data_IF_610433705589
#
_entry.id   IF_610433705589
#
_cell.length_a   1.000
_cell.length_b   1.000
_cell.length_c   1.000
_cell.angle_alpha   90.00
_cell.angle_beta   90.00
_cell.angle_gamma   90.00
#
_symmetry.space_group_name_H-M   'P 1'
#
loop_
_entity.id
_entity.type
_entity.pdbx_description
1 polymer ?
#
# COMPACT_ATOMS: atom_id res chain seq x y z
N UNK A 1 -0.81 -2.57 6.94
CA UNK A 1 -0.57 -3.62 7.97
C UNK A 1 -2.02 -4.58 8.45
N UNK A 2 -3.34 -4.54 8.23
CA UNK A 2 -4.40 -5.30 8.58
C UNK A 2 -4.83 -5.88 7.27
N UNK A 3 -4.18 -5.77 6.31
CA UNK A 3 -4.90 -6.63 5.02
C UNK A 3 -3.30 -8.02 5.66
N UNK A 4 -2.22 -7.44 5.44
CA UNK A 4 -1.01 -8.53 5.80
C UNK A 4 -1.42 -9.66 6.48
N UNK A 5 -2.19 -9.06 7.70
CA UNK A 5 -2.44 -9.98 8.66
C UNK A 5 -3.26 -11.08 8.23
N UNK A 6 -4.74 -9.91 7.58
CA UNK A 6 -5.80 -11.77 7.02
C UNK A 6 -5.27 -11.88 5.88
N UNK A 7 -3.75 -11.84 4.87
CA UNK A 7 -3.06 -12.67 4.08
C UNK A 7 -2.80 -13.46 4.90
N UNK A 8 -1.46 -13.66 6.28
CA UNK A 8 -1.30 -14.76 6.91
C UNK A 8 -2.58 -15.77 7.57
N UNK A 9 -3.34 -15.31 8.01
CA UNK A 9 -4.11 -16.05 8.13
C UNK A 9 -5.12 -16.72 6.99
N UNK A 10 -5.29 -16.42 6.14
CA UNK A 10 -6.23 -16.82 4.58
C UNK A 10 -5.16 -18.04 3.83
N UNK A 11 -3.45 -17.58 4.41
CA UNK A 11 -2.40 -18.71 3.96
C UNK A 11 -2.35 -19.64 5.23
N UNK A 12 -2.69 -19.05 6.30
CA UNK A 12 -2.36 -20.39 7.29
C UNK A 12 -3.91 -21.47 7.28
N UNK A 13 -4.70 -20.83 6.50
CA UNK A 13 -6.19 -21.56 6.37
C UNK A 13 -5.88 -22.73 5.51
N UNK A 14 -5.32 -22.14 4.09
CA UNK A 14 -4.92 -23.16 2.66
C UNK A 14 -3.77 -24.04 3.30
N UNK A 15 -3.69 -24.24 4.13
CA UNK A 15 -2.45 -25.57 4.87
C UNK A 15 -3.18 -26.68 5.19
N UNK A 16 -4.37 -26.22 5.62
CA UNK A 16 -4.95 -27.26 6.25
C UNK A 16 -5.84 -28.23 5.41
N UNK A 17 -5.86 -29.81 5.43
CA UNK A 17 -6.12 -31.10 4.62
C UNK A 17 -7.53 -30.42 4.46
N UNK A 18 -8.61 -29.69 4.32
CA UNK A 18 -9.99 -29.91 3.95
C UNK A 18 -10.71 -28.47 2.95
N UNK A 19 -11.08 -29.23 2.15
CA UNK A 19 -11.38 -28.30 1.23
C UNK A 19 -12.38 -26.49 0.95
N UNK A 20 -13.02 -26.67 2.42
CA UNK A 20 -14.45 -25.72 2.67
C UNK A 20 -13.31 -24.63 3.51
N UNK A 21 -12.63 -25.38 3.91
CA UNK A 21 -11.44 -24.29 4.58
C UNK A 21 -10.12 -23.52 3.24
N UNK A 22 -9.94 -24.22 2.48
CA UNK A 22 -9.24 -23.75 1.55
C UNK A 22 -10.15 -22.61 0.38
N UNK A 23 -11.02 -22.79 0.49
CA UNK A 23 -12.28 -21.76 -0.33
C UNK A 23 -12.52 -20.57 0.71
N UNK A 24 -12.74 -20.86 2.23
CA UNK A 24 -12.72 -19.91 3.08
C UNK A 24 -11.38 -18.75 2.81
N UNK A 25 -10.37 -19.29 2.95
CA UNK A 25 -9.03 -18.70 2.74
C UNK A 25 -8.63 -18.51 1.47
N UNK A 26 -9.34 -18.90 0.66
CA UNK A 26 -9.32 -18.10 -0.78
C UNK A 26 -10.23 -16.63 -0.69
N UNK A 27 -11.12 -16.55 -0.52
CA UNK A 27 -11.93 -15.24 -0.31
C UNK A 27 -11.06 -14.29 1.07
N UNK A 28 -10.84 -14.70 1.63
CA UNK A 28 -10.03 -14.32 2.90
C UNK A 28 -8.80 -13.53 2.22
N UNK A 29 -8.10 -14.08 1.28
CA UNK A 29 -6.97 -13.97 0.50
C UNK A 29 -6.74 -12.88 -0.80
N UNK A 30 -7.93 -12.78 -1.33
CA UNK A 30 -8.72 -12.23 -2.11
C UNK A 30 -9.50 -10.69 -1.74
N UNK A 31 -9.94 -11.12 -0.69
CA UNK A 31 -10.59 -9.73 -0.57
C UNK A 31 -9.28 -8.58 0.02
N UNK A 32 -8.43 -9.48 1.09
CA UNK A 32 -6.92 -8.78 1.47
C UNK A 32 -5.90 -8.21 0.37
N UNK A 33 -5.95 -9.19 -0.74
CA UNK A 33 -5.24 -8.27 -1.81
C UNK A 33 -5.82 -7.11 -2.42
N UNK A 34 -7.37 -7.58 -3.22
CA UNK A 34 -7.83 -6.29 -3.58
C UNK A 34 -7.55 -5.24 -2.29
N UNK A 35 -8.14 -5.19 -1.23
CA UNK A 35 -7.79 -4.26 -0.11
C UNK A 35 -6.35 -3.32 -0.55
N UNK A 36 -5.40 -4.34 -0.60
CA UNK A 36 -3.56 -4.21 -0.82
C UNK A 36 -3.45 -3.49 -2.09
N UNK A 37 -4.34 -3.69 -3.24
CA UNK A 37 -3.83 -3.45 -4.56
C UNK A 37 -4.50 -2.09 -4.66
N UNK A 38 -5.53 -1.79 -3.88
CA UNK A 38 -5.80 -0.08 -4.19
C UNK A 38 -5.32 0.74 -2.71
N UNK A 39 -5.17 0.40 -2.20
CA UNK A 39 -4.37 1.52 -1.09
C UNK A 39 -2.56 1.42 -1.75
N UNK A 40 -1.96 0.53 -2.32
CA UNK A 40 -0.74 1.33 -2.19
C UNK A 40 -0.10 2.05 -3.65
N UNK A 41 -0.81 1.88 -4.49
CA UNK A 41 -0.72 3.09 -5.53
C UNK A 41 -0.91 4.11 -5.40
N UNK A 42 -1.96 4.34 -4.00
CA UNK A 42 -2.80 5.54 -3.58
C UNK A 42 -1.06 6.50 -2.72
N UNK A 43 -0.64 5.13 -1.43
CA UNK A 43 0.45 5.69 -0.91
C UNK A 43 1.34 6.18 -1.45
N UNK A 44 2.19 5.55 -2.53
CA UNK A 44 3.18 5.75 -3.66
C UNK A 44 2.89 6.81 -3.91
N UNK A 45 1.62 6.98 -4.66
CA UNK A 45 1.43 8.38 -5.07
C UNK A 45 1.51 9.56 -4.22
N UNK A 46 1.40 9.55 -3.23
CA UNK A 46 1.13 10.54 -2.07
C UNK A 46 2.55 10.91 -1.58
N UNK A 47 3.77 9.95 -1.55
CA UNK A 47 4.90 10.13 -1.49
C UNK A 47 5.54 10.28 -2.61
N UNK A 48 5.37 9.93 -3.78
CA UNK A 48 6.01 10.55 -4.39
C UNK A 48 6.36 12.42 -5.34
N UNK A 49 7.15 12.67 -5.39
CA UNK A 49 7.58 14.16 -5.96
C UNK A 49 6.67 14.06 -7.14
N UNK A 50 6.05 15.58 -7.55
CA UNK A 50 5.61 15.59 -8.38
C UNK A 50 6.46 15.87 -9.83
N UNK A 51 8.00 15.90 -9.56
CA UNK A 51 8.47 15.58 -10.64
C UNK A 51 8.25 13.83 -11.28
N UNK A 52 8.90 13.06 -10.19
CA UNK A 52 9.03 11.99 -10.09
C UNK A 52 8.02 11.02 -10.34
N UNK A 53 6.70 11.58 -9.79
CA UNK A 53 5.57 10.41 -9.96
C UNK A 53 5.18 9.60 -11.28
N UNK A 54 5.53 9.91 -11.90
CA UNK A 54 5.46 9.13 -13.80
C UNK A 54 6.31 7.68 -13.35
N UNK A 55 7.78 8.30 -13.28
CA UNK A 55 8.79 7.18 -12.98
C UNK A 55 9.09 6.35 -11.88
N UNK A 56 8.32 6.78 -10.35
CA UNK A 56 7.66 5.71 -9.45
C UNK A 56 6.70 5.14 -10.00
N UNK A 57 5.58 5.44 -10.35
CA UNK A 57 4.74 4.74 -10.78
C UNK A 57 4.69 3.51 -11.51
N UNK A 58 5.49 3.78 -12.91
CA UNK A 58 6.06 3.17 -13.37
C UNK A 58 6.78 1.97 -12.87
N UNK A 59 7.44 2.11 -12.01
CA UNK A 59 8.42 1.41 -11.24
C UNK A 59 7.47 0.61 -10.46
N UNK A 60 6.95 1.37 -9.83
CA UNK A 60 5.56 0.17 -9.24
C UNK A 60 5.09 -0.71 -9.61
N UNK A 61 4.16 -0.60 -10.95
CA UNK A 61 3.80 -1.29 -11.96
C UNK A 61 4.64 -2.65 -12.72
N UNK A 62 5.86 -1.78 -12.47
CA UNK A 62 6.88 -3.04 -13.37
C UNK A 62 7.02 -4.10 -12.29
N UNK A 63 7.70 -3.73 -10.65
CA UNK A 63 7.29 -4.57 -9.49
C UNK A 63 6.30 -5.92 -9.05
N UNK A 64 4.97 -5.26 -9.41
CA UNK A 64 3.94 -6.06 -9.17
C UNK A 64 4.21 -6.89 -10.27
N UNK A 65 4.90 -6.92 -11.59
CA UNK A 65 4.92 -8.36 -12.61
C UNK A 65 6.35 -9.71 -12.07
N UNK A 66 6.89 -9.09 -11.21
CA UNK A 66 8.16 -10.04 -10.61
C UNK A 66 7.09 -11.30 -9.72
N UNK A 67 6.43 -10.56 -8.60
CA UNK A 67 6.10 -11.64 -7.71
C UNK A 67 5.11 -12.63 -8.90
N UNK A 68 4.55 -12.40 -10.34
CA UNK A 68 3.55 -13.29 -11.01
C UNK A 68 4.58 -14.21 -11.82
N UNK A 69 5.84 -13.65 -11.82
CA UNK A 69 6.62 -14.23 -12.76
C UNK A 69 7.70 -15.48 -12.15
N UNK A 70 7.70 -14.89 -11.11
CA UNK A 70 8.55 -16.20 -9.82
C UNK A 70 7.48 -17.23 -9.68
N UNK A 71 5.78 -16.77 -9.34
CA UNK A 71 5.24 -18.02 -9.18
C UNK A 71 5.00 -18.73 -10.22
N UNK A 72 4.67 -18.21 -11.50
CA UNK A 72 4.64 -19.20 -12.52
C UNK A 72 5.88 -19.78 -13.21
N UNK A 73 7.25 -19.27 -12.82
CA UNK A 73 8.26 -19.97 -13.00
C UNK A 73 8.44 -21.13 -11.94
N UNK A 74 8.60 -20.64 -10.87
CA UNK A 74 8.44 -21.57 -9.38
C UNK A 74 7.87 -22.92 -9.17
N UNK A 75 6.21 -22.62 -9.48
CA UNK A 75 5.01 -23.26 -9.07
C UNK A 75 5.24 -24.48 -9.36
N UNK A 76 5.39 -24.65 -11.06
CA UNK A 76 5.24 -26.09 -11.47
C UNK A 76 6.06 -27.33 -10.85
N UNK A 77 7.04 -26.32 -10.02
CA UNK A 77 8.84 -27.39 -9.35
C UNK A 77 8.28 -27.80 -8.32
N UNK A 78 7.68 -27.05 -7.26
CA UNK A 78 7.84 -26.99 -6.13
C UNK A 78 5.83 -27.44 -5.18
N UNK A 79 5.84 -28.02 -4.30
CA UNK A 79 4.84 -28.34 -3.64
C UNK A 79 3.99 -26.93 -3.22
N UNK A 80 2.56 -27.17 -3.30
CA UNK A 80 1.66 -26.59 -2.66
C UNK A 80 1.70 -25.30 -1.47
N UNK A 81 2.23 -26.39 -0.89
CA UNK A 81 2.22 -25.82 0.86
C UNK A 81 3.87 -24.96 0.94
N UNK A 82 4.86 -25.89 0.10
CA UNK A 82 6.41 -24.88 -0.28
C UNK A 82 5.91 -23.49 -0.56
N UNK A 83 5.40 -23.68 -1.93
CA UNK A 83 4.63 -22.54 -2.19
C UNK A 83 4.14 -21.46 -1.45
N UNK A 84 2.91 -21.54 -0.93
CA UNK A 84 2.46 -21.18 0.68
C UNK A 84 3.62 -20.53 1.82
N UNK A 85 4.75 -21.33 1.92
CA UNK A 85 5.56 -20.94 2.90
C UNK A 85 6.34 -19.60 2.23
N UNK A 86 6.79 -20.29 0.85
CA UNK A 86 7.52 -18.94 0.28
C UNK A 86 7.02 -17.59 0.19
N UNK A 87 5.52 -17.78 -0.13
CA UNK A 87 4.85 -16.53 -0.37
C UNK A 87 4.87 -15.51 1.13
N UNK A 88 4.65 -16.42 2.31
CA UNK A 88 5.01 -15.32 4.18
C UNK A 88 5.67 -14.69 3.92
N UNK A 89 7.00 -15.80 3.57
CA UNK A 89 8.71 -14.56 3.31
C UNK A 89 8.36 -13.32 3.15
N UNK A 90 7.99 -12.50 2.15
CA UNK A 90 7.78 -10.77 2.22
C UNK A 90 7.02 -10.20 3.05
N UNK A 91 5.71 -10.96 3.22
CA UNK A 91 4.87 -10.42 4.47
C UNK A 91 5.36 -10.09 5.17
N UNK A 92 5.92 -10.77 6.12
CA UNK A 92 7.39 -11.03 6.89
C UNK A 92 8.06 -9.84 7.15
N UNK A 93 8.89 -10.16 5.76
CA UNK A 93 9.76 -8.79 5.28
C UNK A 93 8.90 -7.55 5.61
N UNK A 94 7.76 -7.15 4.92
CA UNK A 94 6.72 -6.19 5.41
C UNK A 94 6.92 -5.68 6.44
N UNK A 95 5.83 -6.63 7.26
CA UNK A 95 5.61 -6.50 8.52
C UNK A 95 6.63 -5.80 9.52
N UNK A 96 7.59 -6.59 9.55
CA UNK A 96 8.65 -6.08 10.11
C UNK A 96 9.76 -4.52 9.64
N UNK A 97 9.23 -4.02 8.30
CA UNK A 97 9.58 -2.58 7.89
C UNK A 97 8.46 -1.31 8.02
N UNK A 98 7.69 -2.20 7.93
CA UNK A 98 6.37 -1.27 8.37
C UNK A 98 6.65 -0.01 9.61
N UNK A 99 6.77 -0.42 10.58
CA UNK A 99 7.10 0.03 11.64
C UNK A 99 7.96 1.52 11.29
N UNK A 100 9.01 1.68 10.57
CA UNK A 100 10.12 2.36 10.25
C UNK A 100 9.44 3.43 8.96
N UNK A 101 8.22 2.67 8.41
CA UNK A 101 8.01 3.66 7.19
C UNK A 101 7.05 5.06 7.44
N UNK A 102 7.11 6.04 7.32
CA UNK A 102 7.01 7.23 7.79
C UNK A 102 4.94 6.83 7.12
N UNK A 103 3.88 7.31 8.11
CA UNK A 103 2.89 7.66 8.05
C UNK A 103 2.72 8.47 6.14
N UNK A 104 1.57 8.58 5.57
CA UNK A 104 1.03 9.25 4.18
C UNK A 104 1.29 11.06 4.88
N UNK A 105 2.37 11.75 4.46
CA UNK A 105 1.70 13.64 5.16
C UNK A 105 0.54 13.68 4.45
N UNK A 106 -0.64 13.35 3.44
CA UNK A 106 -1.81 13.46 3.26
C UNK A 106 -2.82 13.08 4.62
N UNK A 107 -2.72 12.01 4.93
CA UNK A 107 -3.30 11.02 5.98
C UNK A 107 -3.05 12.08 7.37
N UNK A 108 -2.35 12.25 7.97
CA UNK A 108 -1.64 13.05 8.60
C UNK A 108 -1.86 14.83 8.98
N UNK A 109 -2.15 15.27 7.64
CA UNK A 109 -2.90 16.24 7.43
C UNK A 109 -4.10 16.50 7.78
N UNK A 110 -5.10 15.23 7.20
CA UNK A 110 -6.40 14.85 7.59
C UNK A 110 -6.76 14.94 8.78
N UNK A 111 -6.02 13.91 9.93
CA UNK A 111 -6.18 14.08 11.30
C UNK A 111 -5.66 15.35 12.10
N UNK A 112 -5.38 16.81 11.20
CA UNK A 112 -5.07 17.97 12.32
C UNK A 112 -3.59 17.66 12.85
N UNK A 113 -2.92 16.45 12.81
CA UNK A 113 -1.37 16.53 13.13
C UNK A 113 -0.50 17.31 11.79
N UNK A 114 -0.51 18.23 11.97
CA UNK A 114 0.27 19.22 11.26
C UNK A 114 1.89 19.19 11.18
N UNK A 115 2.36 19.34 12.16
CA UNK A 115 3.47 19.31 13.10
C UNK A 115 4.44 17.54 12.38
N UNK A 116 3.42 16.47 12.26
CA UNK A 116 4.26 15.35 11.64
C UNK A 116 4.13 15.23 10.16
N UNK A 117 2.81 16.07 9.77
CA UNK A 117 3.06 16.08 8.31
C UNK A 117 4.29 17.00 7.97
N UNK A 118 4.77 18.06 8.27
CA UNK A 118 5.57 19.04 8.36
C UNK A 118 7.02 17.86 8.24
N UNK A 119 7.26 17.30 9.44
CA UNK A 119 8.61 16.31 9.63
C UNK A 119 8.62 15.09 8.62
N UNK A 120 7.41 14.86 8.30
CA UNK A 120 7.48 13.65 7.29
C UNK A 120 7.80 13.90 5.80
N UNK A 121 7.02 15.02 5.64
CA UNK A 121 7.71 15.98 4.00
C UNK A 121 8.96 16.13 4.09
N UNK A 122 9.77 16.91 5.35
CA UNK A 122 10.98 17.29 5.40
C UNK A 122 11.86 16.04 4.95
N UNK A 123 11.38 14.95 5.96
CA UNK A 123 12.44 13.54 5.57
C UNK A 123 12.14 13.13 4.19
N UNK A 124 10.53 13.19 4.02
CA UNK A 124 11.02 12.50 2.39
C UNK A 124 11.49 13.34 1.10
N UNK A 125 11.18 14.89 1.25
CA UNK A 125 11.98 15.91 0.26
C UNK A 125 12.71 16.55 0.07
N UNK A 126 13.94 15.55 1.52
CA UNK A 126 15.02 16.67 1.82
C UNK A 126 15.25 17.95 1.59
N UNK A 127 14.32 18.86 1.87
CA UNK A 127 13.59 20.32 1.53
C UNK A 127 13.94 21.15 3.28
N UNK A 128 13.86 22.32 2.70
CA UNK A 128 13.95 23.30 4.10
C UNK A 128 12.60 23.54 4.31
N UNK A 129 12.12 23.49 5.74
CA UNK A 129 10.61 24.12 6.20
C UNK A 129 10.08 24.86 5.40
N UNK A 130 10.30 25.62 4.76
CA UNK A 130 9.79 27.13 4.35
C UNK A 130 9.39 26.32 2.84
N UNK A 131 9.94 25.75 2.62
CA UNK A 131 9.31 25.27 1.02
C UNK A 131 8.57 23.99 1.45
N UNK A 132 8.39 23.24 2.36
CA UNK A 132 7.49 22.18 3.04
C UNK A 132 6.07 22.92 3.42
N UNK A 133 5.98 24.14 3.71
CA UNK A 133 4.83 24.65 4.11
C UNK A 133 3.72 25.01 3.08
N UNK A 134 4.73 25.65 2.01
CA UNK A 134 4.13 26.19 0.82
C UNK A 134 3.37 25.10 0.13
N UNK A 135 3.90 23.80 0.21
CA UNK A 135 3.26 22.53 -0.07
C UNK A 135 2.47 22.06 0.73
N UNK A 136 2.10 22.28 1.62
CA UNK A 136 1.00 21.54 2.56
C UNK A 136 -0.13 23.10 2.93
N UNK A 137 0.20 24.11 2.56
CA UNK A 137 -0.76 25.44 2.23
C UNK A 137 -1.69 24.76 1.47
N UNK A 138 -0.76 24.61 -0.09
CA UNK A 138 -1.21 23.88 -1.76
C UNK A 138 -2.03 22.50 -1.20
N UNK A 139 -1.61 21.73 -0.75
CA UNK A 139 -2.61 20.31 -0.17
C UNK A 139 -3.80 20.85 0.27
N UNK A 140 -4.15 21.74 1.45
CA UNK A 140 -4.86 21.94 1.60
C UNK A 140 -6.06 22.80 0.95
N UNK A 141 -5.38 23.73 0.46
CA UNK A 141 -6.14 24.40 -0.27
C UNK A 141 -6.99 23.70 -1.33
N UNK A 142 -6.15 22.68 -1.89
CA UNK A 142 -7.05 21.41 -2.97
C UNK A 142 -8.19 20.64 -2.39
N UNK A 143 -7.74 20.08 -0.56
CA UNK A 143 -8.12 19.23 -0.35
C UNK A 143 -9.63 20.28 0.36
N UNK A 144 -9.62 21.55 0.22
CA UNK A 144 -11.11 22.32 0.62
C UNK A 144 -11.55 22.20 -0.68
N UNK A 145 -11.34 22.70 -1.78
CA UNK A 145 -11.69 22.67 -2.58
C UNK A 145 -12.38 21.55 -3.39
N UNK A 146 -11.94 20.04 -3.26
CA UNK A 146 -12.64 18.82 -3.24
C UNK A 146 -13.83 18.55 -2.47
N UNK A 147 -13.91 19.44 -1.13
CA UNK A 147 -15.05 19.38 -0.17
C UNK A 147 -16.25 19.99 -1.03
N UNK A 148 -16.26 20.43 -2.20
CA UNK A 148 -17.13 20.42 -3.48
C UNK A 148 -18.42 19.59 -3.35
N UNK A 149 -19.34 19.91 -3.03
CA UNK A 149 -20.50 19.54 -2.59
C UNK A 149 -20.95 18.06 -3.46
N UNK A 150 -21.75 17.31 -2.49
CA UNK A 150 -22.66 15.61 -3.71
C UNK A 150 -23.14 16.59 -5.00
N UNK A 151 -23.35 17.89 -4.85
CA UNK A 151 -24.46 17.98 -6.07
C UNK A 151 -23.95 18.74 -7.04
N UNK A 152 -22.33 18.44 -7.54
CA UNK A 152 -21.46 19.27 -8.11
C UNK A 152 -21.44 17.87 -8.85
N UNK A 153 -21.95 16.37 -8.92
CA UNK A 153 -21.70 15.24 -9.79
C UNK A 153 -23.42 15.34 -10.15
N UNK A 154 -24.36 16.26 -9.92
CA UNK A 154 -25.24 16.36 -10.27
C UNK A 154 -26.06 16.95 -11.41
N UNK A 155 -24.93 18.19 -11.79
CA UNK A 155 -25.13 18.86 -12.70
C UNK A 155 -24.49 18.55 -14.14
#
# INVERSE_FOLDING_TARGET
MVYQLILLAGWGLMCVWSIWLMYVGRLLTGIALGGAMAATPVYVAEIATNSDRASVSSAFSLFMRVPLLVTFSIGPHISYHTLILMSCVPIIGFLLLYPKMPESPHYSLLKKEEEESIKTLMWLRQMPEAAVLEEVKAIKALAKEERGQWKDLLT
#
